data_IF_587087093157
#
_entry.id   IF_587087093157
#
_cell.length_a   1.000
_cell.length_b   1.000
_cell.length_c   1.000
_cell.angle_alpha   90.00
_cell.angle_beta   90.00
_cell.angle_gamma   90.00
#
_symmetry.space_group_name_H-M   'P 1'
#
loop_
_entity.id
_entity.type
_entity.pdbx_description
1 polymer ?
#
# COMPACT_ATOMS: atom_id res chain seq x y z
N UNK A 1 39.48 10.37 -12.20
CA UNK A 1 38.64 11.13 -11.39
C UNK A 1 37.35 11.50 -12.09
N UNK A 2 36.05 10.95 -11.98
CA UNK A 2 34.76 11.39 -11.92
C UNK A 2 34.05 11.75 -10.96
N UNK A 3 33.40 13.03 -10.95
CA UNK A 3 32.79 13.70 -9.52
C UNK A 3 30.93 12.83 -9.40
N UNK A 4 30.66 12.38 -8.66
CA UNK A 4 29.87 12.05 -8.04
C UNK A 4 28.61 13.30 -7.84
N UNK A 5 28.32 14.16 -8.78
CA UNK A 5 26.82 14.56 -8.49
C UNK A 5 25.97 13.48 -7.83
N UNK A 6 26.26 13.36 -7.12
CA UNK A 6 25.18 12.81 -5.83
C UNK A 6 23.58 13.18 -5.73
N UNK A 7 22.42 13.00 -5.75
CA UNK A 7 21.30 13.69 -5.47
C UNK A 7 21.28 14.64 -4.43
N UNK A 8 21.35 15.71 -5.05
CA UNK A 8 21.08 16.54 -3.24
C UNK A 8 20.07 16.38 -2.64
N UNK A 9 20.04 15.03 -1.56
CA UNK A 9 19.10 15.08 -0.47
C UNK A 9 18.13 14.44 -0.41
N UNK A 10 17.79 13.78 0.85
CA UNK A 10 16.52 12.83 0.99
C UNK A 10 15.48 13.27 -0.12
N UNK A 11 14.94 12.44 -0.68
CA UNK A 11 13.29 12.68 -1.81
C UNK A 11 12.24 12.96 -0.24
N UNK A 12 11.88 14.10 -1.11
CA UNK A 12 10.66 14.66 -0.38
C UNK A 12 9.37 13.48 -0.23
N UNK A 13 8.86 13.53 0.70
CA UNK A 13 7.50 12.71 0.94
C UNK A 13 6.76 13.47 0.00
N UNK A 14 6.15 12.14 -0.15
CA UNK A 14 4.72 12.96 -1.12
C UNK A 14 3.30 12.17 -0.58
N UNK A 15 2.15 12.63 -0.16
CA UNK A 15 1.24 12.02 0.07
C UNK A 15 0.24 10.64 -0.36
N UNK A 16 1.40 9.98 -1.47
CA UNK A 16 0.88 8.74 -2.56
C UNK A 16 2.27 7.41 -1.59
N UNK A 17 2.58 7.70 -0.38
CA UNK A 17 3.37 6.48 0.14
C UNK A 17 2.67 5.87 1.04
N UNK A 18 2.83 4.60 1.15
CA UNK A 18 2.32 3.28 1.81
C UNK A 18 3.09 2.93 3.09
N UNK A 19 2.23 2.23 3.60
CA UNK A 19 3.41 2.27 4.72
C UNK A 19 3.41 0.43 5.04
N UNK A 20 2.13 -0.22 4.96
CA UNK A 20 2.71 -1.51 4.76
C UNK A 20 1.09 -2.50 3.97
N UNK A 21 1.21 -3.40 3.14
CA UNK A 21 0.57 -4.13 2.67
C UNK A 21 0.63 -5.86 2.68
N UNK A 22 0.12 -5.80 4.28
CA UNK A 22 -0.11 -6.84 4.29
C UNK A 22 -1.43 -7.65 4.80
N UNK A 23 -1.41 -8.52 3.33
CA UNK A 23 -2.19 -9.95 3.20
C UNK A 23 -1.91 -10.97 3.26
N UNK A 24 -2.63 -11.73 4.66
CA UNK A 24 -2.00 -12.94 4.73
C UNK A 24 -2.34 -14.49 3.83
N UNK A 25 -1.45 -14.18 2.41
CA UNK A 25 -1.63 -15.19 1.37
C UNK A 25 -1.26 -16.32 1.95
N UNK A 26 -0.42 -16.37 2.59
CA UNK A 26 0.01 -17.75 2.84
C UNK A 26 0.00 -18.85 4.39
N UNK A 27 -0.89 -19.92 4.39
CA UNK A 27 -1.33 -20.38 5.08
C UNK A 27 -0.39 -21.94 4.69
N UNK A 28 0.19 -22.21 3.61
CA UNK A 28 0.94 -23.37 4.05
C UNK A 28 2.53 -23.25 3.06
N UNK A 29 3.44 -24.22 3.23
CA UNK A 29 4.31 -23.91 2.54
C UNK A 29 4.88 -24.76 1.66
N UNK A 30 5.09 -24.30 0.39
CA UNK A 30 5.50 -25.36 -0.77
C UNK A 30 6.56 -24.46 -1.51
N UNK A 31 7.13 -25.12 -2.80
CA UNK A 31 8.48 -24.58 -3.43
C UNK A 31 7.64 -23.82 -4.97
N UNK A 32 7.76 -22.41 -5.20
CA UNK A 32 7.43 -21.65 -6.03
C UNK A 32 8.73 -22.01 -7.16
N UNK A 33 8.59 -21.46 -8.38
CA UNK A 33 9.22 -21.95 -10.05
C UNK A 33 9.99 -20.82 -9.72
N UNK A 34 11.74 -21.35 -9.82
CA UNK A 34 12.65 -21.28 -10.14
C UNK A 34 13.45 -19.92 -11.02
N UNK A 35 12.62 -19.77 -11.98
CA UNK A 35 12.84 -19.12 -13.45
C UNK A 35 12.86 -17.48 -12.80
N UNK A 36 13.95 -17.01 -13.49
CA UNK A 36 13.70 -15.43 -13.29
C UNK A 36 12.66 -14.53 -14.25
N UNK A 37 11.89 -13.93 -13.87
CA UNK A 37 10.83 -12.91 -14.62
C UNK A 37 11.49 -11.48 -14.99
N UNK A 38 10.81 -10.76 -15.95
CA UNK A 38 10.60 -9.44 -15.63
C UNK A 38 9.23 -8.92 -15.18
N UNK A 39 9.79 -7.91 -14.36
CA UNK A 39 8.00 -7.18 -14.59
C UNK A 39 7.51 -6.45 -15.56
N UNK A 40 6.50 -6.02 -15.85
CA UNK A 40 5.74 -5.64 -17.21
C UNK A 40 6.01 -4.05 -16.71
N UNK A 41 7.16 -3.45 -17.46
CA UNK A 41 7.37 -2.02 -17.63
C UNK A 41 6.23 -1.03 -17.70
N UNK A 42 5.33 -1.49 -18.21
CA UNK A 42 4.07 -1.11 -18.86
C UNK A 42 3.34 -0.62 -17.84
N UNK A 43 3.13 -1.59 -16.79
CA UNK A 43 2.35 -1.63 -15.29
C UNK A 43 2.00 -0.07 -14.77
N UNK A 44 1.01 0.46 -14.57
CA UNK A 44 0.86 1.88 -14.08
C UNK A 44 1.19 1.19 -12.17
N UNK A 45 2.02 2.22 -12.28
CA UNK A 45 2.30 2.79 -10.58
C UNK A 45 1.13 2.83 -9.69
N UNK A 46 1.24 1.71 -8.66
CA UNK A 46 -0.01 2.34 -7.31
C UNK A 46 0.34 2.65 -6.44
N UNK A 47 1.42 2.46 -6.03
CA UNK A 47 1.99 2.64 -4.70
C UNK A 47 3.39 2.55 -4.10
N UNK A 48 4.09 3.17 -3.40
CA UNK A 48 5.60 3.14 -2.62
C UNK A 48 4.64 2.39 -1.73
N UNK A 49 6.23 1.54 -1.51
CA UNK A 49 6.48 0.72 -0.25
C UNK A 49 8.01 0.16 0.31
N UNK A 50 7.74 0.87 1.35
CA UNK A 50 9.15 1.28 1.96
C UNK A 50 10.15 0.42 2.03
N UNK A 51 9.73 -0.77 2.70
CA UNK A 51 10.72 -2.16 2.84
C UNK A 51 11.18 -3.11 1.59
N UNK A 52 10.96 -2.71 0.83
CA UNK A 52 11.36 -3.40 -0.81
C UNK A 52 12.31 -2.31 -1.36
N UNK A 53 12.51 -1.23 -1.14
CA UNK A 53 13.84 -0.14 -1.54
C UNK A 53 12.96 0.59 -2.55
N UNK A 54 14.10 1.74 -3.23
CA UNK A 54 13.77 2.65 -4.00
C UNK A 54 12.31 1.88 -5.21
N UNK A 55 11.23 2.48 -5.08
CA UNK A 55 10.42 1.70 -6.42
C UNK A 55 8.77 1.73 -5.81
N UNK A 56 8.18 1.35 -6.88
CA UNK A 56 6.89 1.45 -6.64
C UNK A 56 6.67 0.08 -7.28
N UNK A 57 4.89 -0.47 -6.00
CA UNK A 57 4.56 -1.36 -6.61
C UNK A 57 3.85 -1.58 -7.84
N UNK A 58 3.67 -2.28 -8.49
CA UNK A 58 3.01 -2.42 -9.95
C UNK A 58 2.28 -3.59 -9.71
N UNK A 59 2.53 -4.92 -8.97
CA UNK A 59 1.26 -5.82 -8.57
C UNK A 59 1.68 -5.95 -7.52
N UNK A 60 0.54 -5.66 -7.22
CA UNK A 60 0.58 -5.89 -5.39
C UNK A 60 -0.17 -7.61 -4.78
N UNK A 61 0.23 -7.40 -3.75
CA UNK A 61 -0.20 -9.01 -2.99
C UNK A 61 -1.18 -9.78 -3.24
N UNK A 62 -1.24 -10.78 -3.88
CA UNK A 62 -2.44 -11.89 -4.04
C UNK A 62 -3.15 -11.51 -5.49
N UNK A 63 -3.09 -10.26 -6.08
CA UNK A 63 -3.15 -10.66 -7.60
C UNK A 63 -2.96 -11.59 -8.42
N UNK A 64 -3.79 -12.15 -9.42
CA UNK A 64 -3.12 -13.34 -9.89
C UNK A 64 -2.28 -12.94 -11.14
N UNK A 65 -1.37 -13.49 -11.56
CA UNK A 65 -0.40 -13.42 -12.28
C UNK A 65 -0.43 -14.51 -13.72
N UNK A 66 0.40 -13.76 -14.84
CA UNK A 66 0.62 -14.47 -16.26
C UNK A 66 1.78 -14.17 -16.89
N UNK A 67 2.08 -14.69 -17.24
CA UNK A 67 3.29 -14.11 -18.53
C UNK A 67 2.43 -13.49 -19.74
N UNK A 68 3.19 -12.26 -19.93
CA UNK A 68 2.87 -11.47 -21.24
C UNK A 68 2.55 -12.38 -22.38
N UNK A 69 1.35 -12.45 -22.59
CA UNK A 69 1.57 -12.43 -24.17
C UNK A 69 1.66 -11.18 -25.59
N UNK A 70 2.09 -10.24 -24.79
CA UNK A 70 2.06 -9.34 -25.57
C UNK A 70 3.31 -8.87 -26.23
N UNK A 71 3.64 -7.63 -27.19
CA UNK A 71 5.00 -8.23 -28.13
C UNK A 71 5.17 -7.01 -27.42
N UNK A 72 6.64 -6.69 -27.30
CA UNK A 72 7.14 -5.77 -26.58
C UNK A 72 8.56 -5.17 -27.58
N UNK A 73 8.75 -5.65 -28.95
CA UNK A 73 9.35 -5.26 -29.71
C UNK A 73 9.87 -5.65 -30.57
N UNK A 74 10.69 -5.99 -31.63
CA UNK A 74 11.50 -7.03 -32.31
C UNK A 74 11.45 -8.28 -32.29
N UNK A 75 10.88 -9.13 -31.14
CA UNK A 75 10.92 -10.18 -30.91
C UNK A 75 9.29 -10.59 -30.28
N UNK A 76 8.38 -11.05 -31.35
CA UNK A 76 6.99 -11.63 -30.49
C UNK A 76 7.15 -12.77 -29.66
N UNK A 77 6.83 -13.25 -28.42
CA UNK A 77 6.96 -13.80 -27.42
C UNK A 77 6.71 -13.75 -25.97
N UNK A 78 6.54 -12.12 -25.71
CA UNK A 78 6.37 -12.01 -24.27
C UNK A 78 7.77 -11.59 -23.65
N UNK A 79 8.46 -11.19 -24.14
CA UNK A 79 9.78 -11.37 -23.67
C UNK A 79 10.45 -9.88 -24.10
N UNK A 80 11.35 -9.53 -22.82
CA UNK A 80 12.15 -8.29 -22.83
C UNK A 80 13.39 -8.51 -22.43
N UNK A 81 14.72 -7.64 -23.01
CA UNK A 81 15.64 -7.84 -22.82
C UNK A 81 15.88 -7.21 -21.15
N UNK A 82 16.58 -8.03 -19.79
CA UNK A 82 16.73 -7.53 -18.72
C UNK A 82 17.57 -6.53 -19.05
N UNK A 83 17.22 -4.81 -18.21
CA UNK A 83 18.16 -4.57 -18.32
C UNK A 83 19.75 -4.43 -17.37
N UNK A 84 20.29 -5.65 -16.91
CA UNK A 84 21.34 -5.44 -16.59
C UNK A 84 22.41 -6.88 -17.15
N UNK A 85 21.89 -7.99 -17.16
CA UNK A 85 22.06 -8.73 -18.08
C UNK A 85 21.75 -9.31 -19.32
N UNK A 86 21.28 -8.12 -20.08
CA UNK A 86 20.77 -8.09 -21.55
C UNK A 86 19.98 -9.13 -22.39
N UNK A 87 19.87 -10.50 -21.44
CA UNK A 87 19.72 -11.76 -21.45
C UNK A 87 17.82 -11.02 -21.54
N UNK A 88 17.45 -12.20 -22.58
CA UNK A 88 15.75 -11.81 -23.07
C UNK A 88 15.00 -12.71 -21.84
N UNK A 89 14.05 -12.12 -20.76
CA UNK A 89 13.87 -12.81 -19.85
C UNK A 89 12.14 -12.71 -20.03
N UNK A 90 10.91 -14.02 -20.01
CA UNK A 90 10.04 -13.64 -19.82
C UNK A 90 9.07 -12.88 -19.29
N UNK A 91 8.00 -11.79 -19.49
CA UNK A 91 7.54 -10.41 -18.97
C UNK A 91 6.23 -11.12 -17.73
N UNK A 92 6.09 -10.94 -16.59
CA UNK A 92 5.26 -10.99 -15.85
C UNK A 92 4.36 -10.32 -15.27
N UNK A 93 3.15 -10.45 -15.76
CA UNK A 93 1.87 -9.49 -15.82
C UNK A 93 0.56 -9.72 -15.02
N UNK A 94 -0.49 -8.75 -15.16
CA UNK A 94 -1.62 -9.16 -14.37
C UNK A 94 -1.86 -9.96 -15.20
N UNK A 95 -2.95 -10.86 -14.25
CA UNK A 95 -3.67 -12.05 -15.32
C UNK A 95 -5.04 -11.62 -16.01
N UNK A 96 -5.15 -11.65 -17.29
CA UNK A 96 -7.11 -10.20 -17.42
C UNK A 96 -7.90 -11.58 -17.96
N UNK A 97 -8.37 -12.75 -17.70
CA UNK A 97 -9.24 -13.50 -17.38
C UNK A 97 -9.27 -14.00 -18.79
N UNK A 98 -8.35 -14.25 -19.60
CA UNK A 98 -8.27 -14.73 -21.05
C UNK A 98 -8.83 -13.55 -21.73
N UNK A 99 -9.01 -11.86 -21.49
CA UNK A 99 -9.56 -11.03 -22.29
C UNK A 99 -8.33 -9.96 -22.80
N UNK A 100 -8.25 -9.04 -24.35
CA UNK A 100 -7.62 -8.30 -24.25
C UNK A 100 -8.53 -7.19 -23.68
N UNK A 101 -7.16 -6.12 -22.51
CA UNK A 101 -7.75 -5.02 -22.09
C UNK A 101 -6.95 -3.90 -22.20
N UNK A 102 -7.60 -2.65 -22.19
CA UNK A 102 -6.77 -1.62 -22.37
C UNK A 102 -6.43 -1.03 -20.92
N UNK A 103 -4.72 -0.50 -21.17
CA UNK A 103 -4.41 -0.25 -19.80
C UNK A 103 -3.59 1.31 -19.95
N UNK A 104 -3.00 1.97 -19.47
CA UNK A 104 -2.72 3.04 -19.24
C UNK A 104 -1.22 2.63 -18.90
N UNK A 105 -0.41 3.16 -19.68
CA UNK A 105 1.34 3.37 -19.45
C UNK A 105 2.10 3.91 -18.69
N UNK A 106 2.79 3.64 -17.38
CA UNK A 106 3.41 4.32 -16.46
C UNK A 106 3.87 5.67 -16.63
N UNK A 107 4.44 6.02 -17.68
CA UNK A 107 5.47 6.71 -17.95
C UNK A 107 5.06 7.99 -18.69
N UNK A 108 4.60 7.74 -19.73
CA UNK A 108 3.47 8.72 -20.73
C UNK A 108 1.90 8.82 -20.69
N UNK A 109 1.13 7.86 -19.62
CA UNK A 109 0.01 7.99 -19.79
C UNK A 109 -0.78 7.70 -21.18
N UNK A 110 0.18 7.20 -22.12
CA UNK A 110 -0.76 6.42 -23.43
C UNK A 110 -1.41 5.36 -23.12
N UNK A 111 -1.72 4.95 -23.90
CA UNK A 111 -3.06 3.74 -23.84
C UNK A 111 -2.62 2.86 -24.65
N UNK A 112 -2.15 1.46 -24.08
CA UNK A 112 -2.00 -0.02 -24.67
C UNK A 112 -3.17 -0.77 -24.59
N UNK A 113 -3.01 -1.87 -25.01
CA UNK A 113 -3.72 -2.98 -25.08
C UNK A 113 -2.71 -4.80 -24.61
N UNK A 114 -2.93 -5.07 -23.24
CA UNK A 114 -3.39 -6.36 -22.72
C UNK A 114 -3.70 -7.14 -23.67
N UNK A 115 -2.53 -8.13 -24.46
CA UNK A 115 -3.39 -9.13 -25.11
C UNK A 115 -3.56 -10.30 -24.08
N UNK A 116 -4.90 -11.01 -23.96
CA UNK A 116 -5.30 -11.92 -23.25
C UNK A 116 -4.55 -13.40 -22.89
N UNK A 117 -3.88 -13.38 -21.65
CA UNK A 117 -3.14 -13.71 -21.22
C UNK A 117 -3.73 -15.44 -19.99
N UNK A 118 -2.98 -16.28 -20.07
CA UNK A 118 -3.37 -17.24 -19.22
C UNK A 118 -2.41 -17.40 -17.38
N UNK A 119 -3.23 -17.36 -16.67
CA UNK A 119 -3.03 -17.41 -15.38
C UNK A 119 -2.25 -18.05 -14.84
N UNK A 120 -1.01 -18.08 -13.86
CA UNK A 120 -0.10 -19.39 -13.78
C UNK A 120 -0.26 -19.53 -12.50
N UNK A 121 -0.55 -18.16 -11.55
CA UNK A 121 -1.04 -18.43 -9.57
C UNK A 121 -0.64 -16.79 -9.28
N UNK A 122 -0.71 -17.09 -8.24
CA UNK A 122 -0.90 -15.72 -7.70
C UNK A 122 0.34 -14.91 -7.06
N UNK A 123 0.38 -13.50 -7.01
CA UNK A 123 1.45 -12.97 -6.97
C UNK A 123 2.02 -12.94 -4.75
N UNK A 124 3.20 -13.69 -4.72
CA UNK A 124 3.04 -13.75 -3.83
C UNK A 124 3.67 -12.66 -2.32
N UNK A 125 4.43 -11.70 -2.78
CA UNK A 125 4.15 -10.44 -2.77
C UNK A 125 4.19 -9.01 -3.01
N UNK A 126 4.34 -8.06 -3.08
CA UNK A 126 4.18 -6.78 -3.84
C UNK A 126 5.81 -6.93 -4.51
N UNK A 127 5.07 -6.78 -5.99
CA UNK A 127 6.40 -6.84 -6.87
C UNK A 127 6.42 -5.57 -7.69
N UNK A 128 7.76 -5.03 -7.69
CA UNK A 128 7.98 -3.37 -7.78
C UNK A 128 8.36 -3.21 -9.31
N UNK A 129 7.72 -2.22 -9.63
CA UNK A 129 8.60 -1.99 -10.79
C UNK A 129 10.36 -2.23 -11.19
N UNK A 130 10.98 -2.61 -11.95
CA UNK A 130 12.34 -2.70 -12.53
C UNK A 130 12.56 -1.67 -12.69
N UNK A 131 13.20 -1.16 -12.83
CA UNK A 131 14.26 -0.40 -12.83
C UNK A 131 16.05 -0.08 -12.63
N UNK A 132 16.98 0.26 -13.24
CA UNK A 132 18.40 0.18 -13.23
C UNK A 132 18.61 1.02 -11.60
N UNK A 133 19.18 0.06 -10.81
CA UNK A 133 19.60 0.37 -9.40
C UNK A 133 20.56 -0.83 -9.17
N UNK A 134 21.23 -0.95 -7.84
CA UNK A 134 22.35 -1.71 -7.79
C UNK A 134 21.75 -2.69 -7.13
N UNK A 135 20.27 -2.83 -6.86
CA UNK A 135 20.01 -4.30 -6.35
C UNK A 135 19.37 -5.14 -7.30
N UNK A 136 19.40 -4.67 -8.89
CA UNK A 136 18.90 -5.37 -9.69
C UNK A 136 17.30 -6.08 -9.43
N UNK A 137 16.30 -5.03 -8.61
CA UNK A 137 15.04 -5.64 -8.95
C UNK A 137 15.12 -6.96 -7.80
N UNK A 138 13.36 -7.01 -7.40
CA UNK A 138 12.95 -8.11 -6.86
C UNK A 138 12.89 -8.87 -7.71
N UNK A 139 13.43 -10.64 -7.76
CA UNK A 139 12.82 -11.85 -8.26
C UNK A 139 11.59 -12.16 -7.82
N UNK A 140 10.46 -12.20 -8.96
CA UNK A 140 9.06 -12.46 -8.31
C UNK A 140 9.13 -13.68 -8.14
N UNK A 141 8.31 -14.11 -6.99
CA UNK A 141 7.47 -15.47 -6.30
C UNK A 141 5.87 -15.28 -6.55
N UNK A 142 6.17 -16.84 -6.94
CA UNK A 142 4.79 -16.53 -7.71
C UNK A 142 4.06 -18.79 -7.04
N UNK A 143 2.78 -18.21 -6.74
CA UNK A 143 2.44 -19.11 -5.81
C UNK A 143 1.29 -19.68 -6.82
N UNK A 144 1.09 -20.83 -6.68
CA UNK A 144 0.31 -21.94 -7.96
C UNK A 144 -0.07 -23.26 -7.06
N UNK A 145 0.20 -23.55 -6.09
CA UNK A 145 0.13 -24.56 -5.34
C UNK A 145 -0.29 -25.02 -4.07
N UNK A 146 -0.26 -23.79 -3.66
CA UNK A 146 -0.58 -23.50 -1.79
C UNK A 146 -1.51 -23.39 -2.14
N UNK A 147 -2.26 -22.85 -0.37
CA UNK A 147 -3.24 -22.84 0.44
C UNK A 147 -3.19 -20.97 0.65
N UNK A 148 -4.15 -20.36 -0.21
CA UNK A 148 -4.41 -19.05 0.01
C UNK A 148 -6.01 -18.30 0.92
N UNK A 149 -5.43 -17.14 1.15
CA UNK A 149 -6.78 -16.68 1.94
C UNK A 149 -7.01 -14.86 1.31
N UNK A 150 -7.97 -14.86 0.96
CA UNK A 150 -8.39 -13.66 0.56
C UNK A 150 -9.18 -13.01 1.16
N UNK A 151 -9.62 -11.59 1.01
CA UNK A 151 -11.24 -10.62 1.93
C UNK A 151 -11.51 -10.96 0.94
N UNK A 152 -12.71 -11.18 1.75
CA UNK A 152 -13.88 -11.74 0.89
C UNK A 152 -15.31 -9.88 0.62
N UNK A 153 -15.27 -9.52 -0.42
CA UNK A 153 -15.58 -7.88 -0.66
C UNK A 153 -16.90 -8.54 -1.81
N UNK A 154 -17.93 -9.05 -1.71
CA UNK A 154 -18.85 -9.18 -2.97
C UNK A 154 -19.74 -8.18 -3.85
N UNK A 155 -18.91 -6.72 -3.75
CA UNK A 155 -19.02 -5.70 -4.60
C UNK A 155 -17.82 -5.43 -5.38
N UNK A 156 -17.86 -5.12 -6.77
CA UNK A 156 -16.77 -5.01 -7.82
C UNK A 156 -16.01 -3.63 -7.69
N UNK A 157 -17.24 -2.86 -6.93
CA UNK A 157 -16.95 -1.47 -7.26
C UNK A 157 -15.98 -1.21 -5.56
N UNK A 158 -16.19 -1.32 -4.37
CA UNK A 158 -15.94 -1.46 -3.53
C UNK A 158 -14.59 -2.65 -3.60
N UNK A 159 -14.26 -3.72 -3.89
CA UNK A 159 -13.06 -3.94 -4.09
C UNK A 159 -12.36 -3.60 -5.00
N UNK A 160 -12.36 -2.89 -5.94
CA UNK A 160 -11.84 -2.03 -6.95
C UNK A 160 -11.11 -0.78 -6.20
N UNK A 161 -11.51 -0.22 -5.11
CA UNK A 161 -11.06 0.64 -4.17
C UNK A 161 -10.06 0.28 -3.53
N UNK A 162 -9.67 -0.60 -3.25
CA UNK A 162 -8.35 -1.49 -2.78
C UNK A 162 -7.41 -1.96 -3.85
N UNK A 163 -6.29 -1.57 -3.58
CA UNK A 163 -5.18 -2.43 -4.64
C UNK A 163 -5.03 -3.52 -4.73
N UNK A 164 -4.33 -4.00 -3.25
CA UNK A 164 -4.43 -5.26 -2.98
C UNK A 164 -5.23 -6.09 -3.61
N UNK A 165 -4.59 -7.29 -3.39
CA UNK A 165 -5.59 -8.55 -3.84
C UNK A 165 -7.44 -9.09 -3.15
N UNK A 166 -8.06 -9.48 -3.99
CA UNK A 166 -9.54 -9.46 -3.19
C UNK A 166 -10.29 -10.50 -4.41
N UNK A 167 -11.27 -10.81 -3.33
CA UNK A 167 -12.54 -11.85 -4.33
C UNK A 167 -13.67 -10.89 -3.72
N UNK A 168 -14.11 -11.20 -5.06
CA UNK A 168 -15.58 -10.54 -5.19
C UNK A 168 -16.33 -11.18 -6.14
N UNK A 169 -18.07 -11.04 -5.89
CA UNK A 169 -18.69 -11.88 -6.52
C UNK A 169 -19.09 -11.35 -7.91
N UNK A 170 -19.24 -12.25 -8.97
CA UNK A 170 -19.43 -11.65 -10.37
C UNK A 170 -20.91 -10.94 -10.64
N UNK A 171 -21.50 -12.03 -9.82
CA UNK A 171 -23.46 -12.42 -9.64
C UNK A 171 -23.65 -12.48 -8.05
N UNK A 172 -23.79 -11.58 -7.46
CA UNK A 172 -24.48 -11.49 -6.44
C UNK A 172 -25.43 -12.59 -6.16
N UNK A 173 -26.58 -12.68 -6.69
CA UNK A 173 -27.59 -13.73 -7.10
C UNK A 173 -26.91 -14.88 -7.01
N UNK A 174 -25.36 -15.29 -7.22
CA UNK A 174 -24.54 -16.47 -7.52
C UNK A 174 -23.52 -16.73 -6.73
N UNK A 175 -23.43 -15.90 -5.32
CA UNK A 175 -22.36 -16.01 -3.97
C UNK A 175 -21.10 -17.09 -3.99
N UNK A 176 -20.11 -16.75 -4.17
CA UNK A 176 -19.10 -17.52 -3.61
C UNK A 176 -19.16 -19.48 -2.63
N UNK A 177 -19.21 -20.58 -3.74
CA UNK A 177 -19.43 -21.74 -2.16
C UNK A 177 -18.34 -22.67 -2.12
N UNK A 178 -17.90 -23.21 -1.47
CA UNK A 178 -17.33 -24.25 -1.35
C UNK A 178 -17.09 -25.21 -3.00
N UNK A 179 -16.29 -25.15 -3.33
CA UNK A 179 -16.15 -26.50 -4.66
C UNK A 179 -16.16 -25.48 -5.60
N UNK A 180 -16.42 -24.13 -6.00
CA UNK A 180 -16.23 -23.52 -7.34
C UNK A 180 -15.43 -23.49 -7.37
N UNK A 181 -14.64 -23.20 -8.62
CA UNK A 181 -13.29 -23.04 -9.45
C UNK A 181 -13.02 -21.33 -9.71
N UNK A 182 -11.88 -20.80 -9.27
CA UNK A 182 -11.48 -19.83 -9.55
C UNK A 182 -10.67 -19.00 -10.73
N UNK A 183 -10.93 -17.88 -11.21
CA UNK A 183 -10.29 -17.30 -12.58
C UNK A 183 -10.04 -15.95 -11.64
N UNK A 184 -9.06 -15.39 -12.96
CA UNK A 184 -8.61 -13.79 -12.42
C UNK A 184 -9.99 -13.12 -13.67
N UNK A 185 -10.18 -12.23 -13.07
CA UNK A 185 -10.96 -10.86 -13.76
C UNK A 185 -10.37 -10.24 -14.34
N UNK A 186 -10.00 -9.15 -15.23
CA UNK A 186 -9.38 -7.87 -15.91
C UNK A 186 -8.25 -7.82 -15.55
N UNK A 187 -7.87 -7.75 -14.45
CA UNK A 187 -7.19 -6.71 -13.25
C UNK A 187 -6.49 -7.34 -12.30
N UNK A 188 -6.37 -9.13 -12.49
CA UNK A 188 -5.61 -10.19 -11.57
C UNK A 188 -6.31 -10.27 -10.31
N UNK A 189 -7.66 -9.42 -10.03
CA UNK A 189 -8.50 -9.92 -8.82
C UNK A 189 -8.95 -11.51 -8.81
N UNK A 190 -9.46 -12.38 -7.98
CA UNK A 190 -9.97 -13.52 -8.43
C UNK A 190 -11.30 -13.28 -8.14
N UNK A 191 -12.11 -14.18 -9.10
CA UNK A 191 -13.44 -14.25 -8.83
C UNK A 191 -13.75 -15.73 -9.53
N UNK A 192 -15.43 -15.99 -8.69
CA UNK A 192 -15.84 -17.46 -9.25
C UNK A 192 -15.36 -17.46 -10.86
N UNK A 193 -15.04 -18.74 -11.43
CA UNK A 193 -15.31 -19.25 -12.76
C UNK A 193 -16.59 -19.95 -12.37
N UNK A 194 -18.04 -19.24 -13.00
CA UNK A 194 -19.24 -20.40 -13.06
C UNK A 194 -19.21 -21.18 -13.90
N UNK A 195 -18.73 -21.69 -13.92
CA UNK A 195 -18.75 -23.06 -15.51
C UNK A 195 -20.57 -23.49 -15.23
N UNK A 196 -21.22 -23.23 -13.87
CA UNK A 196 -22.66 -23.57 -13.98
C UNK A 196 -23.77 -23.15 -14.55
N UNK A 197 -23.59 -21.45 -14.50
CA UNK A 197 -23.70 -20.86 -15.87
C UNK A 197 -23.83 -20.83 -17.17
N UNK A 198 -22.65 -21.22 -17.32
CA UNK A 198 -22.50 -21.52 -18.64
C UNK A 198 -22.88 -22.74 -19.43
N UNK A 199 -22.80 -23.74 -18.46
CA UNK A 199 -23.91 -24.88 -18.71
C UNK A 199 -25.23 -24.75 -19.01
N UNK A 200 -25.67 -23.82 -18.02
CA UNK A 200 -27.35 -23.51 -18.37
C UNK A 200 -27.36 -22.60 -19.57
N UNK A 201 -26.76 -21.87 -19.84
CA UNK A 201 -26.63 -20.85 -20.90
C UNK A 201 -26.60 -22.26 -22.66
N UNK A 202 -25.42 -22.90 -22.00
CA UNK A 202 -25.27 -23.70 -23.34
C UNK A 202 -26.66 -25.09 -23.84
N UNK A 203 -27.15 -24.96 -22.54
CA UNK A 203 -28.33 -25.78 -22.40
C UNK A 203 -29.67 -25.08 -23.16
N UNK A 204 -29.91 -24.05 -22.75
CA UNK A 204 -30.71 -22.68 -23.21
C UNK A 204 -30.39 -22.53 -24.91
N UNK A 205 -29.30 -22.80 -25.22
CA UNK A 205 -28.56 -22.22 -26.52
C UNK A 205 -29.89 -22.61 -27.99
N UNK A 206 -30.45 -21.52 -28.31
CA UNK A 206 -31.12 -22.36 -29.68
C UNK A 206 -30.52 -22.16 -30.96
N UNK A 207 -29.53 -21.54 -31.37
CA UNK A 207 -29.10 -21.52 -32.40
C UNK A 207 -27.42 -22.29 -32.05
N UNK A 208 -26.79 -22.50 -33.69
CA UNK A 208 -25.47 -23.19 -33.40
C UNK A 208 -24.71 -22.17 -33.22
N UNK A 209 -24.59 -20.77 -33.64
CA UNK A 209 -23.66 -19.47 -33.25
C UNK A 209 -23.22 -19.43 -31.93
N UNK A 210 -24.68 -19.07 -31.00
CA UNK A 210 -24.78 -19.00 -29.77
C UNK A 210 -23.38 -20.28 -29.01
N UNK A 211 -24.12 -21.46 -28.99
CA UNK A 211 -23.35 -22.97 -28.51
C UNK A 211 -21.67 -23.00 -28.61
N UNK A 212 -21.38 -22.21 -30.50
CA UNK A 212 -20.16 -22.14 -30.33
C UNK A 212 -19.41 -20.88 -29.51
N UNK A 213 -20.14 -19.71 -29.36
CA UNK A 213 -19.61 -18.99 -28.39
C UNK A 213 -19.44 -19.36 -27.03
N UNK A 214 -20.23 -20.04 -26.60
CA UNK A 214 -20.46 -20.64 -25.53
C UNK A 214 -19.51 -21.51 -24.98
N UNK A 215 -19.37 -22.58 -25.87
CA UNK A 215 -18.04 -23.43 -25.60
C UNK A 215 -16.63 -22.75 -25.99
N UNK A 216 -16.46 -21.98 -27.03
CA UNK A 216 -15.45 -21.51 -26.58
C UNK A 216 -15.20 -20.43 -25.51
N UNK A 217 -15.93 -20.10 -24.80
CA UNK A 217 -15.80 -19.01 -23.40
C UNK A 217 -15.61 -20.50 -22.70
N UNK A 218 -16.13 -21.04 -22.44
CA UNK A 218 -16.03 -22.50 -21.20
C UNK A 218 -14.70 -22.85 -21.47
N UNK A 219 -13.96 -23.28 -22.34
CA UNK A 219 -12.85 -23.28 -22.83
C UNK A 219 -11.57 -22.57 -22.79
N UNK A 220 -11.94 -21.42 -22.89
CA UNK A 220 -11.32 -19.98 -22.15
C UNK A 220 -11.17 -20.20 -20.62
N UNK A 221 -12.11 -20.53 -19.88
CA UNK A 221 -12.41 -19.96 -18.42
C UNK A 221 -12.07 -21.50 -17.80
N UNK A 222 -11.84 -22.95 -18.58
CA UNK A 222 -11.19 -23.94 -18.26
C UNK A 222 -9.71 -23.48 -18.04
N UNK A 223 -8.95 -23.05 -19.09
CA UNK A 223 -7.73 -22.61 -19.10
C UNK A 223 -7.35 -21.45 -17.82
N UNK A 224 -8.16 -20.45 -17.56
CA UNK A 224 -7.89 -19.48 -16.97
C UNK A 224 -8.23 -19.61 -15.51
N UNK A 225 -8.71 -21.23 -14.65
CA UNK A 225 -9.03 -21.41 -13.74
C UNK A 225 -7.45 -22.39 -13.14
N UNK A 226 -7.22 -21.46 -12.12
CA UNK A 226 -6.00 -21.46 -11.24
C UNK A 226 -6.18 -22.03 -10.08
N UNK A 227 -7.53 -21.95 -9.26
CA UNK A 227 -7.32 -22.88 -7.79
C UNK A 227 -9.09 -22.91 -7.43
N UNK A 228 -9.69 -23.44 -7.01
CA UNK A 228 -10.69 -24.09 -6.43
C UNK A 228 -10.83 -23.21 -4.28
N UNK A 229 -12.62 -23.48 -4.49
CA UNK A 229 -12.95 -22.25 -3.15
C UNK A 229 -12.67 -23.58 -2.24
N UNK A 230 -12.08 -23.43 -1.30
CA UNK A 230 -11.72 -24.61 0.24
C UNK A 230 -13.07 -24.47 0.81
N UNK A 231 -13.11 -23.00 1.28
CA UNK A 231 -14.09 -22.06 2.23
C UNK A 231 -14.30 -21.41 2.47
N UNK A 232 -15.64 -20.91 2.25
CA UNK A 232 -16.06 -19.36 2.56
C UNK A 232 -16.35 -19.35 4.13
N UNK A 233 -15.56 -18.26 4.53
CA UNK A 233 -15.65 -17.73 5.86
C UNK A 233 -16.36 -16.38 6.08
N UNK A 234 -18.10 -15.77 6.43
CA UNK A 234 -18.71 -14.65 6.19
C UNK A 234 -18.64 -14.52 8.01
N UNK A 235 -18.41 -15.39 8.71
CA UNK A 235 -18.81 -14.77 10.30
C UNK A 235 -17.77 -14.32 10.97
N UNK A 236 -17.48 -13.54 10.22
CA UNK A 236 -16.07 -12.27 10.98
C UNK A 236 -17.07 -11.24 11.53
N UNK A 237 -16.12 -10.81 13.15
CA UNK A 237 -16.75 -10.06 13.54
C UNK A 237 -16.28 -8.67 12.99
N UNK A 238 -17.03 -7.47 13.50
CA UNK A 238 -17.08 -6.02 12.37
C UNK A 238 -15.99 -5.78 12.10
N UNK A 239 -14.92 -6.27 13.24
CA UNK A 239 -13.62 -5.87 13.28
C UNK A 239 -12.22 -6.50 12.78
N UNK A 240 -13.33 -7.99 12.40
CA UNK A 240 -12.14 -8.73 11.64
C UNK A 240 -11.48 -8.33 10.20
N UNK A 241 -12.30 -7.32 9.68
CA UNK A 241 -11.07 -7.26 8.50
C UNK A 241 -9.89 -6.42 8.42
N UNK A 242 -9.40 -5.87 10.25
CA UNK A 242 -8.64 -5.26 10.04
C UNK A 242 -7.61 -6.00 10.19
N UNK A 243 -7.93 -7.91 10.19
CA UNK A 243 -6.84 -8.58 10.25
C UNK A 243 -6.04 -8.61 8.86
N UNK A 244 -6.29 -7.87 8.01
CA UNK A 244 -6.46 -7.99 6.43
C UNK A 244 -5.28 -6.59 6.35
N UNK A 245 -5.31 -5.82 7.59
CA UNK A 245 -4.55 -4.17 7.57
C UNK A 245 -3.70 -3.91 8.36
N UNK A 246 -3.98 -4.51 9.96
CA UNK A 246 -3.27 -4.82 10.94
C UNK A 246 -1.95 -5.69 10.69
N UNK A 247 -1.15 -5.48 11.69
CA UNK A 247 -0.15 -6.63 11.55
C UNK A 247 -0.46 -7.58 12.14
N UNK A 248 0.68 -9.01 11.54
CA UNK A 248 0.01 -9.76 12.43
C UNK A 248 1.09 -10.21 13.68
N UNK A 249 0.44 -11.01 14.88
CA UNK A 249 0.79 -11.39 15.76
C UNK A 249 2.02 -11.72 16.55
N UNK A 250 2.65 -12.30 14.94
CA UNK A 250 4.17 -13.01 14.69
C UNK A 250 5.06 -11.23 14.49
N UNK A 251 4.63 -11.05 13.97
CA UNK A 251 4.95 -9.75 13.24
C UNK A 251 5.45 -8.67 14.64
N UNK A 252 4.44 -8.71 14.96
CA UNK A 252 4.11 -7.79 16.22
C UNK A 252 4.99 -8.62 16.95
N UNK A 253 4.95 -9.67 17.88
CA UNK A 253 5.81 -10.73 18.63
C UNK A 253 7.18 -10.45 18.08
N UNK A 254 7.90 -10.48 16.99
CA UNK A 254 9.36 -10.66 16.42
C UNK A 254 9.73 -9.11 16.75
N UNK A 255 8.91 -8.09 16.44
CA UNK A 255 9.50 -6.50 16.72
C UNK A 255 9.59 -6.18 17.88
N UNK A 256 8.45 -6.25 18.67
CA UNK A 256 8.45 -6.43 19.99
C UNK A 256 9.51 -7.08 20.84
N UNK A 257 10.18 -8.34 20.48
CA UNK A 257 11.44 -8.76 20.30
C UNK A 257 12.57 -7.78 21.03
N UNK A 258 12.17 -6.89 19.98
CA UNK A 258 13.35 -5.97 19.37
C UNK A 258 13.37 -4.61 20.24
N UNK A 259 11.62 -3.91 20.43
CA UNK A 259 11.20 -3.28 21.39
C UNK A 259 11.59 -3.59 22.69
N UNK A 260 12.89 -3.05 23.19
CA UNK A 260 13.16 -3.29 24.84
C UNK A 260 11.81 -3.25 25.54
N UNK A 261 11.81 -4.34 25.93
CA UNK A 261 11.00 -5.07 26.79
C UNK A 261 11.31 -5.06 28.63
N UNK A 262 12.51 -3.54 28.88
CA UNK A 262 12.88 -3.69 30.56
C UNK A 262 12.24 -2.87 30.95
N UNK A 263 11.04 -1.79 30.47
CA UNK A 263 10.16 -1.08 30.84
C UNK A 263 10.48 0.33 31.79
N UNK A 264 12.38 0.42 30.85
CA UNK A 264 13.07 1.69 31.24
C UNK A 264 12.13 2.51 30.30
N UNK A 265 11.93 3.69 30.96
CA UNK A 265 11.91 4.92 30.10
C UNK A 265 13.19 5.25 29.74
N UNK A 266 13.37 6.17 28.40
CA UNK A 266 14.50 6.73 28.11
C UNK A 266 14.89 8.29 29.06
N UNK A 267 14.21 8.32 30.13
CA UNK A 267 14.92 8.99 30.98
C UNK A 267 15.02 8.83 31.97
N UNK A 268 15.25 7.68 32.26
CA UNK A 268 16.04 6.21 33.27
C UNK A 268 17.27 5.81 32.71
N UNK A 269 17.99 6.14 31.73
CA UNK A 269 19.46 6.38 31.61
C UNK A 269 20.53 6.48 31.99
N UNK A 270 20.11 8.24 31.96
CA UNK A 270 21.24 9.19 32.18
C UNK A 270 21.58 9.85 33.44
N UNK A 271 21.42 9.43 34.78
CA UNK A 271 21.33 10.18 35.91
C UNK A 271 22.33 9.39 36.96
N UNK A 272 23.06 8.03 36.71
CA UNK A 272 23.67 7.25 37.35
C UNK A 272 25.15 7.34 37.63
N UNK A 273 25.90 7.96 36.52
CA UNK A 273 27.31 7.77 36.47
C UNK A 273 28.50 8.97 35.78
N UNK A 274 27.60 10.09 35.77
CA UNK A 274 28.64 11.55 35.41
C UNK A 274 29.05 11.70 33.88
N UNK A 275 28.73 10.85 33.22
CA UNK A 275 29.28 10.91 31.47
C UNK A 275 27.52 11.29 30.20
N UNK A 276 28.27 12.41 30.10
CA UNK A 276 27.22 12.65 28.64
C UNK A 276 27.66 11.75 28.02
N UNK A 277 25.99 10.51 28.18
CA UNK A 277 26.24 9.13 27.35
C UNK A 277 26.00 9.56 25.43
N UNK A 278 26.73 8.71 24.66
CA UNK A 278 26.32 8.32 23.50
C UNK A 278 25.21 6.84 23.93
N UNK A 279 24.42 7.05 23.13
CA UNK A 279 23.87 8.28 21.85
C UNK A 279 22.22 8.73 22.10
N UNK A 280 22.76 9.86 23.19
CA UNK A 280 21.57 10.79 24.38
C UNK A 280 21.49 11.61 23.78
N UNK A 281 21.71 12.59 23.07
CA UNK A 281 21.13 13.71 22.80
C UNK A 281 19.71 13.78 22.28
N UNK A 282 18.65 14.84 22.40
CA UNK A 282 17.02 15.06 21.81
C UNK A 282 17.12 15.20 20.47
N UNK A 283 18.10 15.55 19.83
CA UNK A 283 18.61 15.36 18.47
C UNK A 283 18.53 14.10 17.77
N UNK A 284 19.00 12.85 18.32
CA UNK A 284 19.07 10.87 17.34
C UNK A 284 17.38 10.70 17.78
N UNK A 285 16.35 11.18 18.36
CA UNK A 285 15.42 10.86 18.53
C UNK A 285 13.81 11.47 17.68
N UNK A 286 14.66 11.98 16.47
CA UNK A 286 13.53 12.93 15.37
C UNK A 286 13.65 12.17 14.38
N UNK A 287 14.56 10.92 14.46
CA UNK A 287 14.78 10.62 12.97
C UNK A 287 13.61 9.54 12.47
N UNK A 288 13.01 8.93 13.80
CA UNK A 288 11.92 7.56 13.75
C UNK A 288 10.71 7.96 13.91
N UNK A 289 10.00 9.36 14.89
CA UNK A 289 9.12 9.72 15.02
C UNK A 289 8.17 9.88 14.01
N UNK A 290 8.72 9.89 12.92
CA UNK A 290 7.94 10.29 11.32
C UNK A 290 7.51 9.20 10.95
N UNK A 291 8.31 7.99 10.80
CA UNK A 291 8.36 6.76 10.44
C UNK A 291 7.06 5.62 10.59
N UNK A 292 6.68 5.80 11.87
CA UNK A 292 5.83 5.41 12.87
C UNK A 292 4.48 6.08 12.75
N UNK A 293 4.31 7.53 12.20
CA UNK A 293 2.95 7.93 11.88
C UNK A 293 2.13 7.26 11.36
N UNK A 294 0.81 6.45 11.78
CA UNK A 294 -0.29 5.65 11.12
C UNK A 294 -0.91 7.20 9.86
N UNK A 295 0.24 6.97 9.02
CA UNK A 295 -0.40 7.73 7.78
C UNK A 295 -0.98 6.97 7.03
N UNK A 296 -2.67 6.80 6.91
CA UNK A 296 -3.65 6.30 6.24
C UNK A 296 -3.33 6.37 4.51
N UNK A 297 -2.83 5.45 4.45
CA UNK A 297 -3.38 4.61 2.89
C UNK A 297 -4.61 5.03 2.31
N UNK A 298 -3.93 6.34 1.41
CA UNK A 298 -5.21 6.84 0.54
C UNK A 298 -5.92 5.56 -0.73
N UNK A 299 -7.11 5.74 -0.35
CA UNK A 299 -8.24 4.83 -0.51
C UNK A 299 -8.58 3.61 0.02
N UNK A 300 -7.85 3.58 1.40
CA UNK A 300 -8.33 2.38 2.42
C UNK A 300 -7.88 3.18 3.86
N UNK A 301 -7.59 4.28 4.08
CA UNK A 301 -8.05 4.51 5.23
C UNK A 301 -8.16 6.22 5.33
N UNK A 302 -8.80 6.91 4.39
CA UNK A 302 -9.09 8.12 4.28
C UNK A 302 -9.20 8.98 5.62
N UNK A 303 -9.51 8.33 6.41
CA UNK A 303 -9.07 9.35 7.88
C UNK A 303 -8.22 9.76 8.36
N UNK A 304 -6.76 9.91 7.64
CA UNK A 304 -6.00 10.44 7.26
C UNK A 304 -5.78 11.76 6.80
N UNK A 305 -6.84 11.83 5.83
CA UNK A 305 -6.87 13.65 5.85
C UNK A 305 -7.89 14.18 5.88
N UNK A 306 -8.65 13.88 7.33
CA UNK A 306 -9.51 14.27 8.12
C UNK A 306 -8.68 15.57 9.05
N UNK A 307 -9.04 17.13 8.77
CA UNK A 307 -8.43 17.70 8.98
C UNK A 307 -9.38 17.83 10.60
N UNK A 308 -7.77 17.74 11.69
CA UNK A 308 -8.19 17.95 12.92
C UNK A 308 -7.68 19.00 13.52
N UNK A 309 -9.12 19.83 14.12
CA UNK A 309 -8.82 21.14 15.01
C UNK A 309 -8.20 20.67 16.34
N UNK A 310 -6.70 21.96 16.32
CA UNK A 310 -6.25 22.09 17.70
C UNK A 310 -5.64 23.52 18.15
N UNK A 311 -6.71 23.85 19.22
CA UNK A 311 -6.79 25.35 19.52
C UNK A 311 -5.66 25.54 20.41
N UNK A 312 -4.90 26.25 20.66
CA UNK A 312 -4.09 27.58 21.78
C UNK A 312 -3.22 26.20 22.04
N UNK A 313 -2.60 25.65 21.40
CA UNK A 313 -1.44 24.79 21.80
C UNK A 313 -0.18 25.19 22.20
N UNK A 314 0.45 25.06 23.35
CA UNK A 314 1.83 25.65 23.72
C UNK A 314 2.88 25.28 23.03
N UNK A 315 3.12 25.49 21.86
CA UNK A 315 4.21 25.75 21.15
C UNK A 315 5.47 25.53 21.57
N UNK A 316 5.52 26.82 22.89
CA UNK A 316 6.89 26.91 23.69
C UNK A 316 6.85 28.53 24.10
N UNK A 317 7.88 28.50 24.86
CA UNK A 317 8.02 29.64 26.11
C UNK A 317 8.87 30.64 25.73
N UNK A 318 8.30 31.84 25.54
CA UNK A 318 9.73 32.79 25.78
C UNK A 318 9.98 33.48 27.32
N UNK A 319 11.42 33.70 27.49
CA UNK A 319 11.53 33.76 29.17
C UNK A 319 11.66 35.30 29.16
N UNK A 320 12.00 36.09 30.15
CA UNK A 320 11.60 37.42 30.70
C UNK A 320 13.51 37.62 29.84
N UNK A 321 13.63 39.15 29.55
CA UNK A 321 15.22 38.83 28.81
C UNK A 321 15.27 38.74 27.35
N UNK A 322 14.30 37.87 26.80
CA UNK A 322 14.80 37.50 25.62
C UNK A 322 14.05 38.03 24.23
N UNK A 323 14.87 38.91 23.61
CA UNK A 323 14.00 39.18 22.01
C UNK A 323 14.66 38.82 20.75
N UNK A 324 13.68 38.86 19.97
CA UNK A 324 14.11 38.61 18.47
C UNK A 324 13.33 37.48 18.41
N UNK A 325 14.51 37.01 17.10
CA UNK A 325 14.10 35.57 16.23
C UNK A 325 13.92 34.31 17.21
N UNK A 326 12.81 34.00 17.51
CA UNK A 326 12.25 32.69 18.05
C UNK A 326 11.57 31.42 17.38
N UNK A 327 12.58 30.33 16.89
CA UNK A 327 12.28 29.13 16.50
C UNK A 327 11.04 28.33 17.30
N UNK A 328 9.87 27.97 16.52
CA UNK A 328 9.12 26.75 17.61
C UNK A 328 8.80 25.84 16.24
N UNK A 329 7.99 24.86 17.14
CA UNK A 329 7.68 23.66 16.45
C UNK A 329 6.19 23.07 16.41
N UNK A 330 5.33 23.18 15.77
CA UNK A 330 4.23 22.79 15.94
C UNK A 330 3.93 21.10 16.43
N UNK A 331 3.35 20.60 17.28
CA UNK A 331 3.20 19.29 17.96
C UNK A 331 2.53 18.08 16.81
N UNK A 332 1.72 18.94 16.42
CA UNK A 332 0.69 17.94 15.34
C UNK A 332 0.96 18.42 13.58
N UNK A 333 1.24 17.09 12.72
CA UNK A 333 2.03 17.15 11.70
C UNK A 333 1.51 16.12 10.60
N UNK A 334 1.47 16.50 9.58
CA UNK A 334 1.59 17.33 8.60
C UNK A 334 0.47 18.34 9.27
N UNK A 335 0.63 20.15 9.00
CA UNK A 335 -0.48 20.95 9.09
C UNK A 335 -1.14 21.67 8.10
N UNK A 336 -2.74 22.26 8.29
CA UNK A 336 -3.28 22.34 6.64
C UNK A 336 -2.72 23.92 6.38
N UNK A 337 -2.15 24.17 5.44
CA UNK A 337 -1.45 25.13 5.27
C UNK A 337 -2.73 26.50 5.02
N UNK A 338 -2.41 27.50 5.72
CA UNK A 338 -3.43 28.66 5.61
C UNK A 338 -4.46 28.43 7.43
N UNK A 339 -3.89 27.70 7.94
CA UNK A 339 -5.08 27.23 8.97
C UNK A 339 -4.01 27.71 10.27
N UNK A 340 -2.67 28.14 10.35
CA UNK A 340 -1.69 28.15 11.33
C UNK A 340 -2.07 29.79 12.14
N UNK A 341 -2.33 29.94 13.13
CA UNK A 341 -2.71 31.45 13.28
C UNK A 341 -1.84 30.91 15.40
N UNK A 342 -0.71 32.17 15.11
CA UNK A 342 0.56 31.90 16.23
C UNK A 342 -0.34 32.73 17.71
N UNK A 343 -0.65 33.40 18.52
CA UNK A 343 -0.57 33.60 19.68
C UNK A 343 0.78 33.98 20.42
N UNK A 344 0.89 34.99 20.72
CA UNK A 344 2.04 35.61 21.95
C UNK A 344 1.18 36.21 23.32
N UNK A 345 1.15 35.53 24.11
CA UNK A 345 0.55 35.70 25.26
C UNK A 345 -0.86 36.35 25.47
N UNK A 346 -1.71 35.42 24.50
CA UNK A 346 -3.12 35.29 23.95
C UNK A 346 -3.52 36.54 22.87
N UNK A 347 -2.07 37.49 22.18
CA UNK A 347 -2.24 38.10 21.75
C UNK A 347 -1.68 37.45 20.03
N UNK A 348 -3.01 37.60 19.18
CA UNK A 348 -2.51 37.20 17.74
C UNK A 348 -1.55 37.86 16.97
N UNK A 349 -0.45 37.17 16.34
CA UNK A 349 0.69 37.72 16.07
C UNK A 349 0.75 36.99 14.45
N UNK A 350 1.73 38.17 13.72
CA UNK A 350 1.89 37.49 12.42
C UNK A 350 3.21 36.45 12.48
N UNK A 351 3.26 35.30 12.12
CA UNK A 351 4.51 34.53 12.12
C UNK A 351 5.35 35.42 10.50
N UNK A 352 6.68 35.27 10.74
CA UNK A 352 8.09 35.90 9.82
C UNK A 352 7.73 34.32 8.56
N UNK A 353 7.56 33.83 9.09
CA UNK A 353 7.73 32.15 8.62
C UNK A 353 6.88 31.33 8.90
N UNK A 354 6.54 30.54 8.32
CA UNK A 354 5.50 29.03 8.42
C UNK A 354 6.12 27.97 7.58
N UNK A 355 6.53 26.86 7.87
CA UNK A 355 6.41 25.86 7.40
C UNK A 355 5.40 24.33 8.34
N UNK A 356 4.52 24.47 6.90
CA UNK A 356 2.87 23.95 7.82
C UNK A 356 3.45 21.84 7.53
N UNK A 357 4.69 21.66 6.70
CA UNK A 357 4.88 20.69 7.07
C UNK A 357 5.42 19.92 7.88
N UNK A 358 6.43 20.83 7.59
CA UNK A 358 7.91 20.76 8.84
C UNK A 358 7.51 20.95 10.18
N UNK A 359 6.14 21.79 10.38
CA UNK A 359 6.35 22.42 11.63
C UNK A 359 6.88 23.44 12.38
N UNK A 360 7.95 24.18 11.39
CA UNK A 360 8.23 25.23 11.74
C UNK A 360 7.49 26.64 11.58
N UNK A 361 7.23 27.32 13.20
CA UNK A 361 6.74 28.50 13.10
C UNK A 361 8.21 29.39 13.88
N UNK A 362 8.79 30.53 12.97
CA UNK A 362 9.38 31.51 13.41
C UNK A 362 8.36 32.69 13.25
N UNK A 363 9.04 33.36 14.48
CA UNK A 363 8.02 34.78 15.18
C UNK A 363 8.98 35.40 15.72
N UNK A 364 9.09 36.81 15.14
CA UNK A 364 10.43 38.04 15.75
C UNK A 364 8.77 38.52 17.07
N UNK A 365 9.57 38.39 18.19
CA UNK A 365 8.70 38.57 19.78
C UNK A 365 10.14 39.65 20.59
N UNK A 366 9.20 40.29 21.53
CA UNK A 366 10.19 40.88 23.04
C UNK A 366 9.48 40.67 23.93
N UNK A 367 10.32 40.09 24.77
CA UNK A 367 9.94 40.02 26.33
C UNK A 367 11.05 40.45 26.97
N UNK A 368 11.83 41.61 26.79
CA UNK A 368 12.80 41.81 27.65
C UNK A 368 12.28 42.84 28.94
N UNK A 369 11.10 43.84 28.63
CA UNK A 369 10.54 44.20 29.42
C UNK A 369 9.39 43.32 30.59
N UNK A 370 9.82 41.93 30.36
CA UNK A 370 8.26 41.22 30.93
C UNK A 370 9.17 40.33 31.83
N UNK A 371 8.49 40.08 33.38
CA UNK A 371 8.99 39.83 34.42
C UNK A 371 8.84 38.23 34.72
N UNK A 372 7.56 37.75 33.85
CA UNK A 372 7.39 36.09 33.53
C UNK A 372 7.38 35.51 32.33
N UNK A 373 7.65 33.94 32.03
CA UNK A 373 7.36 33.61 30.89
C UNK A 373 6.66 33.63 30.40
N UNK A 374 6.46 33.98 28.65
CA UNK A 374 4.87 34.39 27.79
C UNK A 374 5.40 32.84 27.32
N UNK A 375 3.92 32.46 27.22
CA UNK A 375 3.22 31.37 25.98
C UNK A 375 3.20 31.95 24.94
N UNK A 376 3.94 31.22 23.73
CA UNK A 376 3.28 30.99 22.38
C UNK A 376 2.62 30.21 22.55
N UNK A 377 1.52 30.24 21.77
CA UNK A 377 -0.03 29.30 21.27
C UNK A 377 0.20 29.13 20.40
N UNK A 378 -0.62 27.97 19.21
CA UNK A 378 -0.36 28.10 17.62
C UNK A 378 -2.25 27.34 18.51
N UNK A 379 -3.01 27.53 16.93
CA UNK A 379 -4.39 27.21 16.67
C UNK A 379 -4.15 26.75 15.36
N UNK A 380 -4.72 25.44 15.03
CA UNK A 380 -4.37 25.30 13.69
C UNK A 380 -5.20 23.82 13.14
N UNK A 381 -5.15 23.30 12.14
CA UNK A 381 -5.28 22.20 11.74
C UNK A 381 -4.66 21.12 11.12
N UNK A 382 -4.52 20.00 11.77
CA UNK A 382 -3.55 19.07 11.32
C UNK A 382 -4.30 17.73 10.29
N UNK A 383 -3.83 17.26 10.22
CA UNK A 383 -4.16 15.63 8.88
C UNK A 383 -3.07 15.20 9.70
N UNK A 384 -3.20 13.12 9.64
CA UNK A 384 -2.73 12.30 9.91
C UNK A 384 -2.47 12.02 11.31
N UNK A 385 -3.87 12.72 11.91
CA UNK A 385 -3.88 12.15 13.38
C UNK A 385 -4.99 11.83 13.86
N UNK A 386 -5.75 10.97 13.37
CA UNK A 386 -6.21 9.59 13.20
C UNK A 386 -5.84 8.80 12.65
N UNK A 387 -5.60 7.64 13.04
CA UNK A 387 -5.71 6.52 12.17
C UNK A 387 -6.80 6.08 10.99
N UNK A 388 -6.44 6.18 10.10
CA UNK A 388 -7.14 6.31 8.75
C UNK A 388 -8.45 5.25 8.96
N UNK A 389 -9.43 4.98 9.35
CA UNK A 389 -10.67 4.51 8.92
C UNK A 389 -11.72 4.94 8.19
N UNK A 390 -12.14 4.70 6.66
CA UNK A 390 -13.08 5.18 6.01
C UNK A 390 -14.14 5.37 6.25
N UNK A 391 -14.70 6.26 6.71
CA UNK A 391 -16.12 6.54 7.35
C UNK A 391 -17.04 5.79 6.77
N UNK A 392 -17.49 4.23 7.08
CA UNK A 392 -18.23 3.74 6.96
C UNK A 392 -18.01 1.95 6.26
N UNK A 393 -16.14 1.86 6.40
CA UNK A 393 -15.71 0.59 5.95
C UNK A 393 -15.60 -0.35 6.80
N UNK A 394 -16.17 -0.40 7.83
CA UNK A 394 -16.35 -0.84 9.04
C UNK A 394 -18.43 -1.20 8.21
N UNK A 395 -18.71 -1.03 7.80
CA UNK A 395 -20.02 -1.43 7.39
C UNK A 395 -20.14 -1.52 5.08
N UNK A 396 -19.29 -1.08 5.21
CA UNK A 396 -19.21 -1.18 3.64
C UNK A 396 -18.18 -2.20 2.97
N UNK A 397 -17.39 -2.73 4.25
CA UNK A 397 -16.05 -3.55 3.54
C UNK A 397 -16.04 -4.78 4.01
N UNK A 398 -14.69 -6.10 3.23
CA UNK A 398 -14.59 -7.29 3.56
C UNK A 398 -16.05 -7.85 4.71
N UNK A 399 -16.57 -8.98 4.07
CA UNK A 399 -17.88 -9.69 5.31
C UNK A 399 -17.38 -10.51 5.47
N UNK A 400 -16.05 -11.31 5.32
CA UNK A 400 -15.45 -12.47 5.12
C UNK A 400 -14.19 -12.69 4.85
N UNK A 401 -13.76 -13.72 4.43
CA UNK A 401 -12.37 -14.31 3.92
C UNK A 401 -12.85 -15.80 3.26
N UNK A 402 -12.16 -15.50 1.53
CA UNK A 402 -12.40 -16.82 0.50
C UNK A 402 -11.45 -17.33 0.71
N UNK A 403 -11.26 -18.82 1.04
CA UNK A 403 -10.13 -19.80 1.21
C UNK A 403 -9.76 -20.37 -0.28
N UNK A 404 -8.64 -20.51 -0.70
CA UNK A 404 -8.51 -20.60 -2.59
C UNK A 404 -7.26 -21.98 -1.85
N UNK A 405 -7.90 -23.50 -2.52
CA UNK A 405 -6.29 -24.37 -3.11
C UNK A 405 -6.05 -23.76 -4.46
N UNK A 406 -4.92 -23.64 -4.74
CA UNK A 406 -4.36 -23.34 -5.95
C UNK A 406 -4.08 -24.87 -6.40
N UNK A 407 -3.85 -25.07 -7.68
CA UNK A 407 -3.73 -26.30 -8.17
C UNK A 407 -3.36 -26.16 -9.55
N UNK A 408 -2.81 -25.06 -10.01
CA UNK A 408 -1.69 -24.73 -11.00
C UNK A 408 -0.45 -25.77 -11.47
#
# INVERSE_FOLDING_TARGET
MALFSGNTGPLRDTPDQYNRTNTKLQAGTHDSPGEKFAIDPRLKRLFRYHFGGDGWVVIPKGRAVAPAADNFGERQDGVIKDFDSGTLLPVLTLANGGKDVTDVHKTDGSTYTRAANKAIGVAYGNLYEEFVDGFNGMQPTIENTIYIELPYIPVKADAEEIHWGSFYDVNPARPAKNGDYVMSDENGRLIVADFDQIREQIKAATTIDELKALMEKESIMRDQAIGQIWSVETNMPPQGWLKWVGWSEEDQRSDDRHINNSGFRPEDIGAQDGFPGYPYEKTYANWDKGQYKPQGIPGLTNGSNIEVPYEDEVIGTIQPGQSGRHDFRLEHLPAVAGTIEVKFDGQVIQPDYVNADLGLVVVTVDNTAGTTPKNVTATYKATGQIPGIPTGWDFKGSIGAVRILLHK
#
